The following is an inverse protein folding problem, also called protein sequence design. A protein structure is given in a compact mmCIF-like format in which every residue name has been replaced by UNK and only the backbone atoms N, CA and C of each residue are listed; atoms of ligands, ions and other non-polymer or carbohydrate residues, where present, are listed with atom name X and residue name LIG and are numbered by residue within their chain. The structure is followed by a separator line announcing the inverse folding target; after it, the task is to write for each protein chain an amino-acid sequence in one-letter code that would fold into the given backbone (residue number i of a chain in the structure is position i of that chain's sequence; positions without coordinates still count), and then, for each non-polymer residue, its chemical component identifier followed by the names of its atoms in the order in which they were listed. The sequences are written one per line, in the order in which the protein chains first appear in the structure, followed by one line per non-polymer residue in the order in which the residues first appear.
data_IF_683925143893
#
_entry.id   IF_683925143893
#
_cell.length_a   1.000
_cell.length_b   1.000
_cell.length_c   1.000
_cell.angle_alpha   90.00
_cell.angle_beta   90.00
_cell.angle_gamma   90.00
#
_symmetry.space_group_name_H-M   'P 1'
#
loop_
_entity.id
_entity.type
_entity.pdbx_description
1 polymer ?
#
# COMPACT_ATOMS: atom_id res chain seq x y z
N UNK A 1 -13.74 9.40 -7.19
CA UNK A 1 -13.28 8.34 -6.50
C UNK A 1 -13.40 8.67 -5.26
N UNK A 2 -13.57 8.21 -4.04
CA UNK A 2 -13.87 8.43 -2.44
C UNK A 2 -12.22 7.68 -2.41
N UNK A 3 -11.64 8.78 -1.14
CA UNK A 3 -11.06 8.55 -0.49
C UNK A 3 -10.16 6.93 -0.27
N UNK A 4 -11.48 6.21 0.71
CA UNK A 4 -11.58 4.88 1.03
C UNK A 4 -11.31 4.15 -0.03
N UNK A 5 -11.98 4.41 -0.87
CA UNK A 5 -12.09 3.34 -2.39
C UNK A 5 -10.69 3.17 -2.78
N UNK A 6 -9.66 4.58 -3.05
CA UNK A 6 -8.65 3.84 -3.57
C UNK A 6 -7.41 3.55 -2.71
N UNK A 7 -7.79 3.65 -1.18
CA UNK A 7 -6.51 3.39 -0.30
C UNK A 7 -6.86 1.77 -0.58
N UNK A 8 -8.34 0.93 -0.57
CA UNK A 8 -8.55 -0.62 -0.69
C UNK A 8 -8.33 -1.49 -2.19
N UNK A 9 -8.28 -0.16 -2.74
CA UNK A 9 -7.83 -0.73 -4.52
C UNK A 9 -6.19 -0.80 -4.64
N UNK A 10 -5.65 -0.07 -4.26
CA UNK A 10 -4.43 -0.09 -3.76
C UNK A 10 -3.63 -1.20 -3.10
N UNK A 11 -4.67 -1.62 -1.82
CA UNK A 11 -4.39 -2.48 -0.55
C UNK A 11 -4.29 -3.78 -1.68
N UNK A 12 -5.43 -4.22 -2.16
CA UNK A 12 -5.94 -5.11 -3.19
C UNK A 12 -4.36 -5.33 -4.01
N UNK A 13 -4.33 -4.66 -4.96
CA UNK A 13 -3.22 -4.50 -5.50
C UNK A 13 -1.97 -4.69 -5.26
N UNK A 14 -1.37 -4.29 -4.53
CA UNK A 14 -0.78 -5.33 -3.18
C UNK A 14 -0.53 -6.52 -2.92
N UNK A 15 -1.39 -7.24 -2.28
CA UNK A 15 -1.54 -8.46 -1.65
C UNK A 15 -1.93 -9.26 -2.78
N UNK A 16 -1.93 -8.72 -4.00
CA UNK A 16 -2.39 -9.56 -5.44
C UNK A 16 -0.80 -9.69 -5.51
N UNK A 17 -0.13 -8.88 -5.86
CA UNK A 17 1.36 -9.09 -5.88
C UNK A 17 2.33 -9.62 -5.33
N UNK A 18 2.01 -9.68 -4.03
CA UNK A 18 2.80 -10.37 -2.98
C UNK A 18 2.29 -12.23 -2.75
N UNK A 19 0.99 -12.33 -2.66
CA UNK A 19 0.12 -13.70 -3.11
C UNK A 19 -0.36 -14.06 -4.60
N UNK A 20 0.75 -13.75 -5.41
CA UNK A 20 0.05 -14.39 -6.66
C UNK A 20 -0.70 -15.40 -7.06
N UNK A 21 -1.21 -16.32 -6.02
CA UNK A 21 -2.12 -17.73 -6.25
C UNK A 21 -3.74 -16.83 -5.84
N UNK A 22 -3.66 -15.64 -5.38
CA UNK A 22 -5.08 -15.21 -5.32
C UNK A 22 -5.30 -14.24 -6.29
N UNK A 23 -4.49 -14.20 -7.31
CA UNK A 23 -4.86 -13.74 -8.64
C UNK A 23 -5.70 -14.79 -9.39
N UNK A 24 -7.03 -14.10 -10.07
CA UNK A 24 -7.91 -14.81 -10.57
C UNK A 24 -7.40 -15.41 -11.87
N UNK A 25 -6.33 -14.67 -12.77
CA UNK A 25 -5.97 -14.53 -14.01
C UNK A 25 -4.77 -15.66 -13.82
N UNK A 26 -4.06 -15.74 -12.90
CA UNK A 26 -2.74 -16.14 -13.08
C UNK A 26 -3.40 -17.73 -12.48
N UNK A 27 -3.56 -17.92 -11.12
CA UNK A 27 -3.59 -18.96 -10.67
C UNK A 27 -4.93 -19.95 -10.15
N UNK A 28 -6.26 -18.91 -10.39
CA UNK A 28 -7.17 -19.43 -9.78
C UNK A 28 -8.00 -20.42 -9.67
N UNK A 29 -7.80 -21.62 -9.49
CA UNK A 29 -8.63 -22.71 -10.01
C UNK A 29 -10.69 -22.30 -9.28
N UNK A 30 -11.30 -22.00 -10.10
CA UNK A 30 -12.65 -21.65 -9.46
C UNK A 30 -13.56 -23.08 -9.01
N UNK A 31 -13.95 -22.89 -8.02
CA UNK A 31 -14.85 -23.73 -7.02
C UNK A 31 -13.27 -24.92 -6.26
N UNK A 32 -12.06 -24.55 -6.88
CA UNK A 32 -11.35 -25.64 -5.97
C UNK A 32 -10.09 -25.12 -5.42
N UNK A 33 -10.43 -23.73 -4.94
CA UNK A 33 -9.52 -23.13 -4.05
C UNK A 33 -10.30 -21.96 -2.85
N UNK A 34 -9.64 -22.22 -1.71
CA UNK A 34 -10.72 -22.00 -0.28
C UNK A 34 -10.26 -20.26 -0.88
N UNK A 35 -10.30 -19.64 -1.44
CA UNK A 35 -10.33 -18.16 -1.86
C UNK A 35 -10.63 -16.90 -1.01
N UNK A 36 -11.52 -17.51 0.02
CA UNK A 36 -12.30 -16.94 1.00
C UNK A 36 -11.36 -16.53 2.33
N UNK A 37 -10.83 -17.97 2.42
CA UNK A 37 -9.85 -18.01 3.47
C UNK A 37 -8.81 -17.46 3.36
N UNK A 38 -7.98 -17.60 2.55
CA UNK A 38 -6.69 -17.18 1.74
C UNK A 38 -6.76 -15.91 1.43
N UNK A 39 -7.86 -15.48 0.76
CA UNK A 39 -7.35 -13.72 0.98
C UNK A 39 -7.74 -13.44 2.44
N UNK A 40 -8.09 -13.36 3.41
CA UNK A 40 -7.98 -13.01 4.38
C UNK A 40 -7.01 -13.42 5.58
N UNK A 41 -6.33 -14.54 4.94
CA UNK A 41 -4.98 -14.70 5.77
C UNK A 41 -4.23 -13.83 5.42
N UNK A 42 -4.11 -13.57 3.61
CA UNK A 42 -3.08 -12.71 3.15
C UNK A 42 -2.97 -10.94 3.24
N UNK A 43 -4.41 -10.63 3.68
CA UNK A 43 -4.51 -9.52 4.24
C UNK A 43 -3.92 -9.51 5.48
N UNK A 44 -3.83 -9.97 6.34
CA UNK A 44 -3.78 -9.86 7.48
C UNK A 44 -2.09 -10.02 7.63
N UNK A 45 -1.24 -10.94 6.77
CA UNK A 45 0.21 -11.31 6.83
C UNK A 45 0.96 -9.84 5.99
N UNK A 46 -0.16 -9.21 4.90
CA UNK A 46 0.57 -8.20 3.90
C UNK A 46 0.47 -6.90 5.15
N UNK A 47 -0.76 -6.95 5.94
CA UNK A 47 -0.74 -5.58 7.18
C UNK A 47 0.57 -5.75 8.03
N UNK A 48 0.73 -7.27 8.38
CA UNK A 48 2.36 -7.24 9.56
C UNK A 48 3.26 -6.75 8.93
N UNK A 49 3.02 -7.02 7.12
CA UNK A 49 4.39 -6.67 6.63
C UNK A 49 4.12 -5.22 6.00
N UNK A 50 3.19 -4.54 5.79
CA UNK A 50 2.81 -2.74 5.88
C UNK A 50 3.42 -2.59 7.28
N UNK A 51 3.29 -3.02 8.57
CA UNK A 51 3.81 -2.36 10.13
C UNK A 51 5.26 -2.72 9.93
N UNK A 52 5.86 -3.71 9.92
CA UNK A 52 7.17 -3.92 9.80
C UNK A 52 8.16 -3.69 9.18
N UNK A 53 7.81 -2.75 7.74
CA UNK A 53 8.81 -2.08 6.66
C UNK A 53 8.27 -0.87 6.40
N UNK A 54 7.04 -0.57 6.99
CA UNK A 54 6.60 1.06 6.55
C UNK A 54 7.04 1.27 5.10
N UNK A 55 5.98 1.15 4.02
CA UNK A 55 6.09 1.04 2.58
C UNK A 55 5.87 2.69 2.91
N UNK A 56 6.24 3.42 1.45
CA UNK A 56 6.61 4.24 0.62
C UNK A 56 5.15 4.94 0.53
N UNK A 57 3.98 4.29 0.45
CA UNK A 57 2.47 4.77 0.35
C UNK A 57 1.94 5.27 2.21
N UNK A 58 2.36 4.25 3.11
CA UNK A 58 2.15 4.94 4.58
C UNK A 58 2.50 6.20 4.92
N UNK A 59 4.08 6.10 4.73
CA UNK A 59 4.65 7.74 4.47
C UNK A 59 3.92 8.82 3.57
N UNK A 60 3.44 8.54 2.20
CA UNK A 60 2.96 9.43 1.51
C UNK A 60 1.80 10.01 2.37
N UNK A 61 0.96 9.39 3.16
CA UNK A 61 0.03 9.49 3.82
C UNK A 61 0.11 10.34 4.97
N UNK A 62 1.03 9.82 6.04
CA UNK A 62 1.45 10.43 7.21
C UNK A 62 1.74 11.71 6.89
N UNK A 63 2.37 12.08 5.79
CA UNK A 63 3.45 13.47 5.40
C UNK A 63 1.88 14.06 4.94
N UNK A 64 1.12 13.72 4.08
CA UNK A 64 -0.10 14.42 3.90
C UNK A 64 -0.83 14.61 5.23
N UNK A 65 -1.24 13.97 5.93
CA UNK A 65 -2.05 14.41 6.98
C UNK A 65 -1.24 15.25 7.92
N UNK A 66 0.34 15.11 8.10
CA UNK A 66 1.23 15.92 8.68
C UNK A 66 1.00 17.68 8.49
N UNK A 67 1.07 17.69 6.76
CA UNK A 67 0.99 18.99 6.23
C UNK A 67 -0.79 19.44 6.07
N UNK A 68 -1.29 18.43 5.80
CA UNK A 68 -3.11 19.54 6.12
C UNK A 68 -3.34 19.55 7.63
N UNK A 69 -2.49 19.46 8.57
CA UNK A 69 -2.48 20.15 9.90
C UNK A 69 -1.92 21.02 10.35
N UNK A 70 -0.55 21.51 9.67
CA UNK A 70 0.08 22.41 9.73
C UNK A 70 0.05 23.56 8.90
N UNK A 71 -0.64 24.35 9.04
CA UNK A 71 -1.35 25.54 7.92
C UNK A 71 -0.40 26.63 7.29
N UNK A 72 1.21 26.61 7.17
CA UNK A 72 2.03 27.13 7.46
C UNK A 72 3.66 26.92 6.85
N UNK A 73 3.41 25.58 5.73
CA UNK A 73 4.26 25.22 4.66
C UNK A 73 4.35 24.65 3.55
N UNK A 74 2.90 24.68 3.15
CA UNK A 74 2.33 24.03 2.39
C UNK A 74 2.49 23.64 0.65
N UNK A 75 2.94 25.23 0.17
CA UNK A 75 3.56 24.21 -1.31
C UNK A 75 5.30 24.43 -1.55
N UNK A 76 6.02 24.13 -0.46
CA UNK A 76 7.76 23.16 -0.65
C UNK A 76 7.54 22.27 -0.36
N UNK A 77 6.98 21.72 0.70
CA UNK A 77 6.53 20.04 0.63
C UNK A 77 6.25 19.31 -0.28
N UNK A 78 5.22 19.99 -1.05
CA UNK A 78 4.21 19.12 -1.87
C UNK A 78 5.31 19.15 -2.96
N UNK A 79 5.68 20.04 -3.42
CA UNK A 79 6.69 19.71 -4.27
C UNK A 79 7.92 18.45 -3.97
N UNK A 80 8.17 18.40 -3.08
CA UNK A 80 9.46 17.68 -2.63
C UNK A 80 8.85 15.86 -2.73
N UNK A 81 7.07 16.28 -2.26
CA UNK A 81 6.83 14.67 -2.24
C UNK A 81 6.56 14.04 -3.69
N UNK A 82 6.29 14.93 -4.97
CA UNK A 82 6.45 14.66 -6.28
C UNK A 82 7.50 13.80 -6.29
N UNK A 83 8.87 13.99 -6.29
CA UNK A 83 10.03 13.58 -6.14
C UNK A 83 10.02 11.82 -5.68
N UNK A 84 10.29 10.52 -6.51
CA UNK A 84 10.49 9.46 -5.50
C UNK A 84 11.66 9.27 -4.68
N UNK A 85 11.49 8.56 -3.05
CA UNK A 85 12.52 8.58 -2.94
C UNK A 85 14.04 7.67 -3.88
N UNK A 86 15.15 8.36 -3.63
CA UNK A 86 16.41 8.06 -4.18
C UNK A 86 16.17 6.18 -3.79
N UNK A 87 16.59 5.72 -4.69
CA UNK A 87 16.63 4.02 -4.67
C UNK A 87 18.19 3.74 -3.07
N UNK A 88 19.19 4.29 -2.84
CA UNK A 88 19.76 4.52 -1.86
C UNK A 88 18.97 4.92 -0.34
N UNK A 89 17.86 5.59 -0.27
CA UNK A 89 16.94 5.77 0.99
C UNK A 89 15.68 4.44 1.15
N UNK A 90 15.72 3.97 0.08
CA UNK A 90 15.06 2.96 -0.27
C UNK A 90 15.49 1.49 0.58
N UNK A 91 17.11 1.21 0.58
CA UNK A 91 17.54 0.02 1.28
C UNK A 91 18.70 0.32 2.96
N UNK A 92 18.09 1.50 3.06
CA UNK A 92 18.48 1.83 4.40
C UNK A 92 17.66 2.52 5.31
N UNK A 93 16.63 2.22 5.32
CA UNK A 93 15.30 2.43 6.75
C UNK A 93 14.94 1.38 7.21
#
# INVERSE_FOLDING_TARGET
MSKLRIVAEWACKEILNMFGFLDYVKNQKHLLQPVGVEFRVAALLHNVHVCLHQPQTTQYFEILHTAENNLEGEEMIIEQLLEPPSLFEYFHN
#
